data_IF_188552050858
#
_entry.id   IF_188552050858
#
_cell.length_a   1.000
_cell.length_b   1.000
_cell.length_c   1.000
_cell.angle_alpha   90.00
_cell.angle_beta   90.00
_cell.angle_gamma   90.00
#
_symmetry.space_group_name_H-M   'P 1'
#
loop_
_entity.id
_entity.type
_entity.pdbx_description
1 polymer ?
#
# COMPACT_ATOMS: atom_id res chain seq x y z
N UNK A 1 17.29 -2.97 6.46
CA UNK A 1 16.04 -3.28 5.43
C UNK A 1 15.78 -4.67 5.63
N UNK A 2 15.15 -5.30 6.32
CA UNK A 2 14.71 -7.21 6.46
C UNK A 2 14.91 -7.54 4.41
N UNK A 3 15.46 -8.92 5.01
CA UNK A 3 15.23 -9.41 3.43
C UNK A 3 14.14 -9.83 3.28
N UNK A 4 13.32 -9.43 1.75
CA UNK A 4 12.10 -9.48 1.31
C UNK A 4 11.37 -11.20 0.92
N UNK A 5 12.27 -11.94 1.86
CA UNK A 5 11.80 -13.59 1.88
C UNK A 5 11.54 -13.48 3.50
N UNK A 6 11.99 -12.72 4.30
CA UNK A 6 11.33 -12.52 5.62
C UNK A 6 10.01 -11.47 5.98
N UNK A 7 10.06 -10.79 5.26
CA UNK A 7 8.96 -9.87 4.85
C UNK A 7 7.75 -10.71 4.61
N UNK A 8 7.95 -11.87 3.80
CA UNK A 8 6.70 -12.49 3.27
C UNK A 8 6.63 -14.02 4.11
N UNK A 9 7.74 -13.92 4.91
CA UNK A 9 7.56 -15.39 6.06
C UNK A 9 6.62 -14.82 7.30
N UNK A 10 6.54 -13.98 7.45
CA UNK A 10 5.55 -13.49 8.79
C UNK A 10 4.10 -13.38 8.37
N UNK A 11 3.62 -13.40 7.25
CA UNK A 11 2.20 -13.20 7.12
C UNK A 11 1.92 -14.61 6.17
N UNK A 12 2.92 -15.65 5.71
CA UNK A 12 2.73 -16.90 5.42
C UNK A 12 2.61 -17.45 6.64
N UNK A 13 3.32 -17.55 7.63
CA UNK A 13 3.22 -18.16 8.92
C UNK A 13 2.07 -17.95 9.17
N UNK A 14 1.72 -17.19 9.37
CA UNK A 14 0.23 -16.54 10.24
C UNK A 14 -0.75 -17.53 8.73
N UNK A 15 -1.17 -17.13 7.96
CA UNK A 15 -1.94 -18.02 7.62
C UNK A 15 -1.65 -19.21 7.66
N UNK A 16 -0.59 -19.40 7.54
CA UNK A 16 -0.45 -21.46 7.64
C UNK A 16 -1.11 -22.20 8.60
N UNK A 17 -0.39 -20.73 10.23
CA UNK A 17 -1.17 -21.11 11.44
C UNK A 17 -2.65 -21.66 11.19
N UNK A 18 -3.43 -20.33 10.96
CA UNK A 18 -4.68 -19.99 10.55
C UNK A 18 -5.44 -21.02 9.78
N UNK A 19 -4.59 -21.78 8.66
CA UNK A 19 -5.32 -22.77 7.56
C UNK A 19 -5.12 -23.88 8.69
N UNK A 20 -4.24 -24.13 9.68
CA UNK A 20 -3.98 -25.33 10.48
C UNK A 20 -5.19 -25.65 11.20
N UNK A 21 -5.16 -24.08 11.95
CA UNK A 21 -6.50 -24.39 12.64
C UNK A 21 -7.76 -24.37 12.27
N UNK A 22 -8.13 -23.68 10.88
CA UNK A 22 -9.37 -23.85 10.61
C UNK A 22 -9.84 -25.36 9.97
N UNK A 23 -8.48 -26.29 9.66
CA UNK A 23 -8.35 -27.21 9.40
C UNK A 23 -8.55 -28.20 10.65
N UNK A 24 -8.23 -28.04 11.94
CA UNK A 24 -8.15 -28.71 13.28
C UNK A 24 -9.65 -28.76 13.49
N UNK A 25 -9.76 -27.41 13.26
CA UNK A 25 -11.09 -27.59 14.12
C UNK A 25 -12.78 -28.15 13.09
N UNK A 26 -11.84 -27.96 11.26
CA UNK A 26 -12.76 -28.61 10.75
C UNK A 26 -12.99 -30.45 10.84
N UNK A 27 -12.32 -30.75 11.18
CA UNK A 27 -11.96 -32.34 11.42
C UNK A 27 -12.16 -32.57 12.70
N UNK A 28 -12.64 -31.93 13.67
CA UNK A 28 -12.83 -32.29 15.15
C UNK A 28 -14.21 -31.84 14.91
N UNK A 29 -14.87 -30.87 14.88
CA UNK A 29 -16.09 -30.20 14.81
C UNK A 29 -16.73 -30.60 13.39
N UNK A 30 -16.63 -31.47 12.83
CA UNK A 30 -16.86 -31.27 11.32
C UNK A 30 -18.46 -31.01 10.97
N UNK A 31 -19.45 -31.51 12.41
CA UNK A 31 -20.98 -31.31 11.92
C UNK A 31 -21.28 -29.61 12.02
N UNK A 32 -20.33 -28.81 12.91
CA UNK A 32 -20.33 -27.65 13.37
C UNK A 32 -20.00 -26.50 12.05
N UNK A 33 -19.22 -27.19 11.53
CA UNK A 33 -18.28 -26.43 10.35
C UNK A 33 -19.30 -27.05 8.81
N UNK A 34 -19.58 -27.39 8.89
CA UNK A 34 -20.92 -28.34 7.84
C UNK A 34 -21.95 -27.13 7.93
N UNK A 35 -22.43 -26.95 8.87
CA UNK A 35 -23.29 -26.17 8.92
C UNK A 35 -23.55 -24.57 9.19
N UNK A 36 -22.23 -24.00 9.42
CA UNK A 36 -21.65 -22.83 9.00
C UNK A 36 -21.60 -22.25 8.19
N UNK A 37 -20.64 -23.71 7.22
CA UNK A 37 -20.91 -23.33 5.57
C UNK A 37 -22.28 -23.59 4.99
N UNK A 38 -23.01 -24.36 4.96
CA UNK A 38 -23.98 -24.33 4.36
C UNK A 38 -24.98 -23.56 4.49
N UNK A 39 -24.71 -22.81 5.89
CA UNK A 39 -25.59 -21.85 6.44
C UNK A 39 -27.18 -22.94 6.99
N UNK A 40 -27.11 -23.52 7.10
CA UNK A 40 -28.11 -24.78 7.24
C UNK A 40 -28.01 -25.18 8.80
N UNK A 41 -28.74 -24.61 9.73
CA UNK A 41 -28.45 -25.10 10.81
C UNK A 41 -29.16 -26.07 11.18
N UNK A 42 -30.27 -26.48 10.31
CA UNK A 42 -31.11 -28.01 10.44
C UNK A 42 -30.14 -29.23 10.34
N UNK A 43 -29.17 -28.97 9.88
CA UNK A 43 -28.13 -30.04 9.71
C UNK A 43 -27.49 -30.41 11.41
N UNK A 44 -27.96 -29.38 12.40
CA UNK A 44 -27.37 -29.43 13.84
C UNK A 44 -28.63 -29.81 14.41
N UNK A 45 -29.82 -30.39 14.47
CA UNK A 45 -31.00 -30.96 14.16
C UNK A 45 -30.89 -32.04 15.17
N UNK A 46 -30.77 -32.38 16.60
CA UNK A 46 -30.50 -33.30 17.02
C UNK A 46 -31.50 -34.37 17.17
N UNK A 47 -31.79 -35.00 15.76
CA UNK A 47 -32.46 -36.29 15.51
C UNK A 47 -32.33 -37.03 16.72
N UNK A 48 -31.46 -37.31 17.79
CA UNK A 48 -30.82 -38.28 18.03
C UNK A 48 -30.16 -37.56 20.06
N UNK A 49 -29.15 -36.69 19.75
CA UNK A 49 -27.98 -36.90 20.77
C UNK A 49 -28.54 -36.11 22.34
N UNK A 50 -29.81 -35.14 21.62
CA UNK A 50 -30.12 -34.48 22.92
C UNK A 50 -30.36 -35.10 23.96
N UNK A 51 -30.51 -36.57 23.99
CA UNK A 51 -31.08 -37.40 25.44
C UNK A 51 -29.83 -37.87 26.24
N UNK A 52 -28.44 -37.76 25.45
CA UNK A 52 -27.05 -37.95 26.84
C UNK A 52 -26.03 -36.24 27.31
N UNK A 53 -26.52 -35.41 26.05
CA UNK A 53 -25.36 -34.34 26.89
C UNK A 53 -26.39 -33.15 27.28
N UNK A 54 -26.34 -32.72 28.60
CA UNK A 54 -26.75 -31.81 29.08
C UNK A 54 -26.67 -30.66 28.06
N UNK A 55 -27.79 -28.97 28.97
CA UNK A 55 -27.82 -28.14 28.77
C UNK A 55 -26.42 -27.69 28.19
N UNK A 56 -24.98 -27.80 29.26
CA UNK A 56 -23.74 -27.41 29.06
C UNK A 56 -23.02 -27.57 27.25
N UNK A 57 -23.66 -28.89 27.03
CA UNK A 57 -22.87 -29.50 26.19
C UNK A 57 -23.46 -28.85 24.59
N UNK A 58 -24.69 -28.32 24.87
CA UNK A 58 -25.41 -27.47 23.70
C UNK A 58 -25.25 -25.79 23.77
N UNK A 59 -24.76 -25.32 24.89
CA UNK A 59 -24.11 -24.09 24.70
C UNK A 59 -22.54 -23.99 24.39
N UNK A 60 -21.91 -24.69 24.68
CA UNK A 60 -20.16 -25.16 24.49
C UNK A 60 -20.17 -25.56 22.51
N UNK A 61 -21.52 -26.23 22.10
CA UNK A 61 -21.65 -26.03 20.97
C UNK A 61 -22.00 -24.99 20.15
N UNK A 62 -22.90 -24.10 20.49
CA UNK A 62 -23.18 -22.95 20.28
C UNK A 62 -22.26 -21.68 19.88
N UNK A 63 -21.55 -21.85 20.86
CA UNK A 63 -19.96 -21.28 21.30
C UNK A 63 -19.28 -21.57 20.74
N UNK A 64 -18.98 -22.66 20.23
CA UNK A 64 -18.27 -23.11 18.89
C UNK A 64 -18.26 -22.72 17.52
N UNK A 65 -19.84 -22.71 17.43
CA UNK A 65 -20.59 -22.57 15.99
C UNK A 65 -20.29 -21.08 15.70
N UNK A 66 -20.32 -20.31 16.54
CA UNK A 66 -20.39 -18.51 16.83
C UNK A 66 -18.85 -18.24 16.34
N UNK A 67 -17.80 -19.32 17.04
CA UNK A 67 -16.43 -18.99 16.83
C UNK A 67 -15.81 -19.06 15.64
N UNK A 68 -16.20 -20.24 15.10
CA UNK A 68 -16.18 -20.89 14.03
C UNK A 68 -16.92 -19.68 12.72
N UNK A 69 -18.05 -19.70 12.89
CA UNK A 69 -18.56 -18.57 12.00
C UNK A 69 -17.48 -17.09 12.10
N UNK A 70 -17.04 -16.87 13.33
CA UNK A 70 -16.31 -15.45 12.84
C UNK A 70 -15.12 -15.83 12.27
N UNK A 71 -14.43 -16.70 12.39
CA UNK A 71 -12.92 -17.09 12.43
C UNK A 71 -13.22 -17.44 10.70
N UNK A 72 -14.21 -17.85 9.99
CA UNK A 72 -14.20 -18.18 8.86
C UNK A 72 -14.40 -17.21 8.36
N UNK A 73 -15.60 -16.00 8.63
CA UNK A 73 -16.14 -14.45 8.17
C UNK A 73 -15.11 -13.57 8.25
N UNK A 74 -14.24 -13.52 9.32
CA UNK A 74 -13.27 -12.59 9.55
C UNK A 74 -11.92 -12.80 8.64
N UNK A 75 -11.47 -14.37 8.69
CA UNK A 75 -9.81 -14.56 8.13
C UNK A 75 -10.15 -15.14 6.72
N UNK A 76 -11.29 -15.94 6.29
CA UNK A 76 -11.41 -16.83 5.50
C UNK A 76 -11.23 -15.75 4.06
N UNK A 77 -11.63 -14.31 3.91
CA UNK A 77 -11.61 -14.14 2.75
C UNK A 77 -10.07 -13.29 3.01
N UNK A 78 -9.45 -13.28 3.78
CA UNK A 78 -7.99 -12.64 3.97
C UNK A 78 -7.22 -13.94 3.44
N UNK A 79 -7.45 -15.40 4.00
CA UNK A 79 -6.54 -16.30 3.37
C UNK A 79 -7.48 -16.26 2.03
N UNK A 80 -8.20 -16.01 1.34
CA UNK A 80 -8.60 -16.15 -0.14
C UNK A 80 -7.62 -14.88 -0.93
N UNK A 81 -7.47 -14.33 -0.51
CA UNK A 81 -7.01 -13.29 -0.74
C UNK A 81 -5.26 -13.47 -1.05
N UNK A 82 -4.62 -14.11 0.05
CA UNK A 82 -3.43 -14.21 0.18
C UNK A 82 -3.34 -15.08 -0.66
N UNK A 83 -3.74 -16.28 -0.71
CA UNK A 83 -3.33 -17.64 -1.75
C UNK A 83 -3.77 -16.70 -3.19
N UNK A 84 -4.70 -16.24 -3.30
CA UNK A 84 -5.01 -16.15 -5.22
C UNK A 84 -3.78 -14.74 -5.47
N UNK A 85 -3.38 -14.30 -4.41
CA UNK A 85 -2.48 -12.71 -4.55
C UNK A 85 -1.24 -13.46 -4.51
N UNK A 86 -0.92 -12.96 -3.25
CA UNK A 86 0.50 -12.61 -2.54
C UNK A 86 0.90 -14.06 -2.98
N UNK A 87 0.67 -15.27 -2.39
CA UNK A 87 1.45 -16.57 -2.50
C UNK A 87 1.22 -17.08 -3.99
N UNK A 88 0.24 -16.92 -4.67
CA UNK A 88 0.22 -17.14 -5.92
C UNK A 88 1.02 -16.70 -7.09
N UNK A 89 1.42 -15.15 -6.99
CA UNK A 89 2.31 -14.38 -7.71
C UNK A 89 3.62 -15.38 -7.01
N UNK A 90 4.12 -15.28 -6.10
CA UNK A 90 5.29 -15.77 -5.15
C UNK A 90 5.74 -17.24 -5.87
N UNK A 91 4.72 -17.91 -6.03
CA UNK A 91 4.99 -19.13 -6.42
C UNK A 91 5.45 -19.37 -8.24
N UNK A 92 4.46 -18.34 -8.65
CA UNK A 92 4.43 -18.35 -10.31
C UNK A 92 5.62 -17.46 -10.79
N UNK A 93 6.45 -16.31 -10.19
CA UNK A 93 7.42 -15.53 -10.52
C UNK A 93 8.50 -15.38 -10.11
N UNK A 94 8.69 -16.14 -8.31
CA UNK A 94 9.47 -15.95 -7.85
C UNK A 94 9.34 -14.63 -6.78
N UNK A 95 10.50 -14.33 -5.94
CA UNK A 95 10.93 -13.47 -5.54
C UNK A 95 12.14 -12.51 -6.82
N UNK A 96 11.28 -11.49 -7.27
CA UNK A 96 12.34 -10.66 -8.35
C UNK A 96 13.00 -9.53 -7.47
N UNK A 97 13.98 -9.24 -8.48
CA UNK A 97 14.55 -8.01 -7.77
C UNK A 97 14.25 -6.68 -8.07
N UNK A 98 13.53 -6.48 -8.79
CA UNK A 98 12.32 -5.56 -9.19
C UNK A 98 11.08 -6.21 -8.68
N UNK A 99 10.21 -5.30 -8.06
CA UNK A 99 8.91 -5.47 -7.77
C UNK A 99 7.77 -5.28 -8.47
N UNK A 100 7.07 -5.38 -9.19
CA UNK A 100 6.17 -3.77 -9.61
C UNK A 100 4.32 -4.62 -8.97
N UNK A 101 4.51 -3.07 -8.72
CA UNK A 101 3.56 -2.95 -7.61
C UNK A 101 2.19 -2.26 -7.75
N UNK A 102 1.02 -2.77 -8.12
CA UNK A 102 -0.17 -1.65 -8.81
C UNK A 102 -0.54 -1.86 -7.20
N UNK A 103 -1.54 -0.64 -6.68
CA UNK A 103 -2.31 -0.11 -5.67
C UNK A 103 -3.49 0.52 -6.24
N UNK A 104 -4.60 0.43 -5.77
CA UNK A 104 -5.89 1.46 -5.77
C UNK A 104 -6.66 2.01 -4.59
N UNK A 105 -6.69 3.11 -4.52
CA UNK A 105 -7.48 3.79 -3.27
C UNK A 105 -8.50 3.01 -3.29
N UNK A 106 -9.14 3.04 -1.22
CA UNK A 106 -9.98 2.59 -1.57
C UNK A 106 -11.18 3.92 -1.56
N UNK A 107 -12.46 4.13 -1.54
CA UNK A 107 -13.61 5.15 -2.23
C UNK A 107 -13.48 6.12 -0.72
N UNK A 108 -13.18 5.84 0.38
CA UNK A 108 -13.14 6.33 1.75
C UNK A 108 -11.71 7.63 2.01
N UNK A 109 -10.97 7.02 1.16
CA UNK A 109 -9.84 7.65 1.86
C UNK A 109 -8.97 8.60 0.68
N UNK A 110 -9.39 8.82 -0.55
CA UNK A 110 -8.50 9.54 -1.46
C UNK A 110 -7.45 10.71 -1.58
N UNK A 111 -8.21 11.50 -0.35
CA UNK A 111 -6.92 12.50 -0.39
C UNK A 111 -5.59 11.95 0.41
N UNK A 112 -6.35 11.25 1.33
CA UNK A 112 -4.67 10.70 2.49
C UNK A 112 -4.54 9.32 1.55
N UNK A 113 -4.86 8.55 0.61
CA UNK A 113 -4.24 8.04 -0.29
C UNK A 113 -3.55 8.72 -0.92
N UNK A 114 -3.33 9.73 -2.11
CA UNK A 114 -2.57 10.56 -2.79
C UNK A 114 -1.29 10.68 -2.09
N UNK A 115 -1.65 11.48 -0.77
CA UNK A 115 -0.14 12.42 0.35
C UNK A 115 0.74 10.97 0.13
N UNK A 116 -0.20 9.71 0.66
CA UNK A 116 0.65 8.89 1.33
C UNK A 116 1.65 8.36 -0.49
N UNK A 117 0.80 8.03 -1.50
CA UNK A 117 1.38 7.04 -2.47
C UNK A 117 3.13 7.86 -2.69
N UNK A 118 2.88 9.17 -2.65
CA UNK A 118 4.13 10.09 -2.51
C UNK A 118 5.09 10.36 -1.99
N UNK A 119 4.87 9.48 -0.84
CA UNK A 119 5.34 9.34 0.79
C UNK A 119 7.02 8.41 0.50
N UNK A 120 7.91 9.16 0.25
CA UNK A 120 9.22 7.51 0.11
C UNK A 120 9.18 7.00 1.32
N UNK A 121 8.73 7.00 2.32
CA UNK A 121 8.70 5.81 3.54
C UNK A 121 7.77 5.03 3.65
N UNK A 122 6.74 5.61 2.68
CA UNK A 122 5.55 4.46 2.56
C UNK A 122 5.95 3.48 1.53
N UNK A 123 6.56 3.94 0.07
CA UNK A 123 7.18 3.05 -0.68
C UNK A 123 8.65 2.01 -0.25
N UNK A 124 9.77 2.88 0.77
CA UNK A 124 11.05 1.90 1.50
C UNK A 124 9.91 1.23 2.36
N UNK A 125 9.34 1.35 3.08
CA UNK A 125 8.73 0.28 4.32
C UNK A 125 7.60 -0.55 3.71
N UNK A 126 6.91 -0.05 2.85
CA UNK A 126 5.97 -1.25 2.54
C UNK A 126 6.15 -1.38 0.90
N UNK A 127 6.66 -1.85 0.42
CA UNK A 127 7.07 -2.31 -1.27
C UNK A 127 5.68 -3.43 -1.64
N UNK A 128 4.67 -3.69 -0.69
CA UNK A 128 3.68 -4.61 -0.88
C UNK A 128 4.00 -5.73 -0.56
N UNK A 129 3.76 -5.94 0.59
CA UNK A 129 3.60 -7.02 1.20
C UNK A 129 2.31 -6.85 2.77
N UNK A 130 1.96 -5.78 2.55
CA UNK A 130 0.79 -5.47 3.75
C UNK A 130 -0.50 -5.25 3.01
N UNK A 131 -1.42 -6.30 2.60
CA UNK A 131 -2.68 -6.05 2.49
C UNK A 131 -3.92 -5.11 3.46
N UNK A 132 -2.68 -4.82 4.67
CA UNK A 132 -3.16 -4.12 5.96
C UNK A 132 -2.89 -2.86 6.07
N UNK A 133 -2.60 -2.00 4.66
CA UNK A 133 -2.37 -0.30 4.29
C UNK A 133 -4.00 -0.30 3.85
N UNK A 134 -4.80 0.22 4.90
CA UNK A 134 -5.53 1.07 4.07
C UNK A 134 -5.20 2.60 4.05
N UNK A 135 -5.85 3.22 3.20
CA UNK A 135 -6.87 3.04 1.71
C UNK A 135 -6.32 2.17 1.40
N UNK A 136 -5.01 1.31 0.71
CA UNK A 136 -4.82 0.98 -0.63
C UNK A 136 -5.10 -0.69 -0.51
N UNK A 137 -5.69 -1.20 -1.83
CA UNK A 137 -5.92 -2.23 -2.21
C UNK A 137 -4.66 -2.93 -3.08
N UNK A 138 -3.73 -4.07 -2.97
CA UNK A 138 -2.61 -4.21 -4.26
C UNK A 138 -4.15 -4.89 -5.48
N UNK A 139 -3.16 -4.86 -5.84
CA UNK A 139 -3.76 -5.20 -7.45
C UNK A 139 -3.37 -6.25 -8.38
N UNK A 140 -2.97 -7.51 -7.71
CA UNK A 140 -2.17 -8.21 -8.50
C UNK A 140 -2.40 -9.11 -9.87
N UNK A 141 -3.46 -8.72 -10.31
CA UNK A 141 -3.62 -9.03 -11.62
C UNK A 141 -3.10 -8.03 -12.61
N UNK A 142 -3.47 -6.97 -12.75
CA UNK A 142 -2.23 -5.68 -13.11
C UNK A 142 -1.08 -6.27 -12.81
N UNK A 143 -0.20 -6.47 -11.51
CA UNK A 143 1.25 -6.55 -11.58
C UNK A 143 1.64 -8.50 -12.04
N UNK A 144 0.57 -9.50 -11.88
CA UNK A 144 0.88 -10.63 -12.70
C UNK A 144 1.32 -10.41 -14.69
N UNK A 145 0.07 -9.26 -15.07
CA UNK A 145 0.55 -8.56 -16.39
C UNK A 145 1.45 -8.36 -16.70
N UNK A 146 1.77 -7.58 -15.50
CA UNK A 146 3.52 -6.38 -15.53
C UNK A 146 4.28 -7.36 -15.84
N UNK A 147 4.61 -8.70 -15.11
CA UNK A 147 5.77 -9.57 -14.86
C UNK A 147 5.58 -10.63 -15.98
N UNK A 148 4.21 -10.87 -16.80
CA UNK A 148 4.00 -11.64 -17.86
C UNK A 148 4.74 -11.07 -19.25
N UNK A 149 4.21 -9.84 -19.11
CA UNK A 149 5.02 -8.54 -20.75
C UNK A 149 6.37 -8.59 -20.27
N UNK A 150 7.13 -8.40 -19.17
CA UNK A 150 8.55 -8.35 -18.69
C UNK A 150 9.17 -9.48 -19.14
N UNK A 151 8.80 -10.57 -19.00
CA UNK A 151 9.49 -12.34 -19.47
C UNK A 151 9.05 -12.51 -20.79
N UNK A 152 8.08 -11.51 -21.70
CA UNK A 152 8.10 -12.05 -22.73
C UNK A 152 8.94 -10.61 -23.48
N UNK A 153 9.62 -10.25 -23.02
CA UNK A 153 11.03 -8.92 -23.32
C UNK A 153 10.01 -7.62 -23.80
N UNK A 154 8.70 -7.74 -23.96
CA UNK A 154 8.07 -6.24 -24.10
C UNK A 154 8.60 -4.79 -23.40
N UNK A 155 8.92 -5.15 -22.48
CA UNK A 155 9.68 -4.11 -21.73
C UNK A 155 10.54 -5.06 -20.89
N UNK A 156 11.91 -3.92 -20.41
CA UNK A 156 12.70 -4.38 -18.89
C UNK A 156 11.63 -3.43 -17.36
N UNK A 157 12.03 -4.43 -16.61
CA UNK A 157 11.55 -4.02 -14.94
C UNK A 157 12.48 -3.03 -14.57
N UNK A 158 13.74 -2.79 -14.90
CA UNK A 158 14.78 -2.07 -14.71
C UNK A 158 14.33 -0.46 -15.36
N UNK A 159 13.89 -0.45 -15.83
CA UNK A 159 13.07 0.85 -16.07
C UNK A 159 12.00 1.49 -16.16
N UNK A 160 11.39 0.36 -14.90
CA UNK A 160 10.14 0.73 -14.10
C UNK A 160 10.23 1.78 -13.11
N UNK A 161 9.90 3.34 -13.41
CA UNK A 161 10.03 4.31 -12.03
C UNK A 161 8.64 4.11 -11.94
N UNK A 162 8.55 4.80 -9.91
CA UNK A 162 7.21 4.97 -9.25
C UNK A 162 6.44 6.08 -10.33
N UNK A 163 5.28 5.69 -10.33
CA UNK A 163 4.46 6.71 -11.22
C UNK A 163 2.91 6.82 -10.38
N UNK A 164 2.60 7.50 -9.72
CA UNK A 164 1.14 7.73 -9.52
C UNK A 164 0.16 8.38 -10.79
N UNK A 165 -0.99 7.58 -11.01
CA UNK A 165 -1.71 7.66 -11.98
C UNK A 165 -2.93 8.10 -10.99
N UNK A 166 -3.84 9.39 -12.11
CA UNK A 166 -5.08 10.09 -11.83
C UNK A 166 -5.99 9.88 -13.23
N UNK A 167 -7.05 9.65 -12.83
CA UNK A 167 -7.69 9.54 -13.16
C UNK A 167 -8.84 10.93 -13.55
N UNK A 168 -8.62 11.71 -14.76
CA UNK A 168 -9.46 12.57 -14.35
C UNK A 168 -11.22 12.63 -14.75
N UNK A 169 -11.78 13.78 -14.46
CA UNK A 169 -13.51 14.30 -14.19
C UNK A 169 -13.63 13.64 -16.00
N UNK A 170 -12.91 13.53 -16.74
CA UNK A 170 -13.35 13.32 -18.49
C UNK A 170 -13.11 11.75 -18.72
N UNK A 171 -12.38 11.38 -17.52
CA UNK A 171 -12.37 9.31 -17.72
C UNK A 171 -10.58 9.55 -18.40
N UNK A 172 -9.88 10.54 -18.35
CA UNK A 172 -8.67 10.82 -19.09
C UNK A 172 -7.39 10.09 -17.77
N UNK A 173 -6.89 9.04 -18.11
CA UNK A 173 -5.72 8.91 -17.01
C UNK A 173 -4.71 9.85 -17.40
N UNK A 174 -4.17 10.51 -16.12
CA UNK A 174 -2.82 11.36 -16.63
C UNK A 174 -1.80 10.77 -15.25
N UNK A 175 -0.50 11.22 -15.88
CA UNK A 175 0.69 10.81 -14.75
C UNK A 175 0.97 11.58 -14.01
N UNK A 176 1.00 11.59 -12.27
CA UNK A 176 1.25 12.05 -11.51
C UNK A 176 2.71 11.61 -11.02
N UNK A 177 3.60 12.01 -11.79
CA UNK A 177 4.90 11.18 -11.50
C UNK A 177 5.08 11.68 -10.21
N UNK A 178 5.20 10.65 -8.95
CA UNK A 178 5.77 10.41 -7.85
C UNK A 178 7.61 10.82 -8.10
N UNK A 179 8.34 11.95 -8.31
CA UNK A 179 8.97 12.02 -8.82
C UNK A 179 9.54 12.24 -7.54
N UNK A 180 11.29 12.25 -7.26
CA UNK A 180 11.97 12.09 -5.84
C UNK A 180 12.01 14.15 -5.37
N UNK A 181 11.55 14.02 -4.18
CA UNK A 181 11.73 15.78 -4.04
C UNK A 181 12.98 16.08 -4.55
N UNK A 182 13.65 15.46 -4.64
CA UNK A 182 15.16 16.34 -4.94
C UNK A 182 15.02 17.05 -6.11
N UNK A 183 14.67 16.61 -7.01
CA UNK A 183 14.38 17.59 -8.65
C UNK A 183 13.84 19.01 -8.45
N UNK A 184 12.54 18.91 -7.94
CA UNK A 184 11.62 20.06 -7.40
C UNK A 184 13.01 21.53 -6.59
N UNK A 185 13.84 20.22 -5.36
CA UNK A 185 14.54 20.88 -4.62
C UNK A 185 15.42 21.29 -5.12
N UNK A 186 16.15 20.72 -6.13
CA UNK A 186 17.36 21.06 -6.82
C UNK A 186 17.29 22.29 -7.37
N UNK A 187 16.23 22.45 -7.76
CA UNK A 187 15.18 23.74 -8.64
C UNK A 187 15.14 25.11 -8.04
N UNK A 188 14.63 24.60 -6.84
CA UNK A 188 14.48 25.81 -5.39
C UNK A 188 15.61 25.56 -5.22
N UNK A 189 16.94 25.23 -4.66
CA UNK A 189 18.09 25.31 -3.96
C UNK A 189 18.44 26.53 -5.17
N UNK A 190 18.31 26.22 -6.52
CA UNK A 190 19.21 26.79 -7.49
C UNK A 190 18.31 28.47 -7.49
N UNK A 191 17.61 28.40 -7.45
CA UNK A 191 16.79 29.61 -7.34
C UNK A 191 17.07 30.49 -6.03
N UNK A 192 16.97 29.84 -4.87
CA UNK A 192 17.78 30.60 -3.89
C UNK A 192 18.61 30.96 -3.67
N UNK A 193 19.34 30.27 -4.31
CA UNK A 193 21.02 30.77 -4.71
C UNK A 193 21.39 31.77 -5.70
N UNK A 194 19.99 31.92 -6.73
CA UNK A 194 20.22 32.77 -7.62
C UNK A 194 19.71 34.27 -7.18
N UNK A 195 18.80 34.01 -5.63
CA UNK A 195 18.41 35.42 -5.35
C UNK A 195 19.32 35.81 -4.08
N UNK A 196 20.56 35.27 -4.25
CA UNK A 196 21.60 35.65 -3.13
C UNK A 196 21.18 35.28 -1.39
N UNK A 197 20.09 33.79 -1.86
CA UNK A 197 20.16 33.60 -0.54
C UNK A 197 20.75 32.05 -0.54
N UNK A 198 22.14 32.12 0.09
CA UNK A 198 22.42 30.33 -0.11
C UNK A 198 22.94 29.98 1.04
N UNK A 199 23.11 30.84 2.23
CA UNK A 199 22.98 30.48 3.90
C UNK A 199 21.46 30.15 4.05
N UNK A 200 20.61 30.44 3.09
CA UNK A 200 18.61 30.11 3.97
C UNK A 200 18.86 28.91 2.82
N UNK A 201 19.21 28.85 1.66
CA UNK A 201 19.04 27.58 1.13
C UNK A 201 19.82 26.18 1.55
N UNK A 202 21.14 26.25 2.10
CA UNK A 202 21.69 25.21 2.94
C UNK A 202 20.76 24.82 4.26
N UNK A 203 20.20 26.15 5.14
CA UNK A 203 19.46 26.06 5.93
C UNK A 203 18.02 25.30 5.86
N UNK A 204 17.64 25.31 4.87
CA UNK A 204 16.24 24.69 4.72
C UNK A 204 16.70 23.17 3.86
N UNK A 205 18.09 22.83 3.49
CA UNK A 205 18.35 21.35 3.30
C UNK A 205 17.76 20.95 4.34
N UNK A 206 18.36 21.07 5.38
CA UNK A 206 18.96 20.34 7.34
C UNK A 206 17.55 20.61 7.19
N UNK A 207 16.71 21.58 7.54
CA UNK A 207 15.18 21.66 7.70
C UNK A 207 14.37 20.71 7.29
N UNK A 208 14.12 20.42 5.72
CA UNK A 208 13.58 19.64 4.85
C UNK A 208 13.86 18.28 5.64
N UNK A 209 15.84 18.18 5.44
CA UNK A 209 15.94 16.73 5.57
C UNK A 209 15.16 16.32 7.27
N UNK A 210 15.69 17.46 8.41
CA UNK A 210 14.87 16.95 9.33
C UNK A 210 13.59 16.65 9.63
N UNK A 211 12.87 17.20 8.85
CA UNK A 211 11.05 17.34 8.87
C UNK A 211 11.20 16.09 7.65
N UNK A 212 11.35 15.66 6.92
CA UNK A 212 11.46 14.54 6.42
C UNK A 212 11.54 13.03 7.15
N UNK A 213 12.45 13.40 7.96
CA UNK A 213 12.77 12.77 8.59
C UNK A 213 12.21 12.33 9.88
N UNK A 214 11.33 13.24 10.37
CA UNK A 214 10.96 13.18 11.50
C UNK A 214 9.69 13.02 11.61
N UNK A 215 8.63 13.42 10.24
CA UNK A 215 7.84 12.68 10.25
C UNK A 215 7.55 11.36 10.17
N UNK A 216 7.91 10.54 11.45
CA UNK A 216 7.35 9.31 11.50
C UNK A 216 6.63 9.38 12.25
N UNK A 217 5.79 9.97 12.69
CA UNK A 217 4.63 10.31 13.12
C UNK A 217 3.10 11.02 12.34
N UNK A 218 2.85 10.50 11.71
CA UNK A 218 1.22 11.19 11.05
C UNK A 218 0.42 11.95 12.14
N UNK A 219 -0.43 12.61 11.89
CA UNK A 219 -1.01 13.37 10.45
C UNK A 219 -0.84 14.93 10.59
N UNK A 220 -0.15 15.35 10.20
CA UNK A 220 -0.01 17.13 10.04
C UNK A 220 0.60 17.74 8.59
N UNK A 221 0.36 16.94 7.27
CA UNK A 221 0.93 17.54 6.13
C UNK A 221 0.32 18.78 5.88
N UNK A 222 -0.65 19.46 6.37
CA UNK A 222 -0.73 21.02 6.05
C UNK A 222 -0.32 21.71 7.24
N UNK A 223 -0.01 21.32 8.44
CA UNK A 223 0.51 21.66 9.41
C UNK A 223 2.36 22.22 8.69
N UNK A 224 2.80 21.05 8.34
CA UNK A 224 4.32 21.20 7.88
C UNK A 224 4.73 22.12 6.12
N UNK A 225 3.19 22.26 5.49
CA UNK A 225 3.69 23.30 4.22
C UNK A 225 2.57 24.59 5.32
N UNK A 226 2.41 24.81 6.00
CA UNK A 226 2.83 25.90 6.76
C UNK A 226 3.66 26.31 7.59
N UNK A 227 4.38 25.58 8.03
CA UNK A 227 5.87 25.83 8.69
C UNK A 227 6.59 26.18 7.57
N UNK A 228 6.96 25.46 6.51
CA UNK A 228 7.90 26.09 5.49
C UNK A 228 7.33 27.16 4.93
N UNK A 229 5.92 27.61 4.78
CA UNK A 229 5.30 29.12 4.42
C UNK A 229 5.94 30.49 5.39
N UNK A 230 5.45 29.95 6.59
CA UNK A 230 6.33 30.43 7.38
C UNK A 230 8.15 30.74 7.78
N UNK A 231 8.42 29.83 7.09
CA UNK A 231 10.00 30.00 7.38
C UNK A 231 10.38 31.01 6.26
N UNK A 232 9.80 30.52 4.65
CA UNK A 232 9.99 31.69 3.48
C UNK A 232 9.58 33.25 4.01
N UNK A 233 7.97 32.74 4.47
CA UNK A 233 7.97 34.32 4.97
C UNK A 233 8.74 35.33 5.90
N UNK A 234 9.36 34.17 7.10
CA UNK A 234 10.41 35.03 7.75
C UNK A 234 11.81 35.84 6.73
N UNK A 235 11.48 35.07 5.62
CA UNK A 235 13.20 35.59 4.61
C UNK A 235 13.03 36.42 3.68
N UNK A 236 10.86 36.84 3.70
CA UNK A 236 10.78 37.72 2.83
C UNK A 236 10.09 37.19 1.71
N UNK A 237 10.27 35.87 1.61
CA UNK A 237 9.76 34.76 -0.25
C UNK A 237 8.93 34.57 0.09
N UNK A 238 7.63 34.37 -1.40
CA UNK A 238 6.63 33.80 -1.37
C UNK A 238 7.04 32.63 -1.62
N UNK A 239 6.91 31.56 -0.60
CA UNK A 239 6.84 29.91 -0.89
C UNK A 239 5.88 29.54 -2.20
N UNK A 240 4.83 30.03 -2.32
CA UNK A 240 3.93 29.57 -2.89
C UNK A 240 4.38 29.76 -4.47
N UNK A 241 4.62 31.62 -4.76
CA UNK A 241 4.90 31.79 -6.17
C UNK A 241 6.16 30.96 -6.37
N UNK A 242 7.13 30.67 -5.66
CA UNK A 242 8.44 30.16 -6.21
C UNK A 242 8.69 29.02 -6.19
N UNK A 243 7.20 28.25 -5.36
CA UNK A 243 7.06 26.38 -5.80
C UNK A 243 6.36 26.69 -7.02
N UNK A 244 5.58 27.54 -7.25
CA UNK A 244 5.01 27.60 -8.58
C UNK A 244 5.95 27.40 -9.82
N UNK A 245 6.45 28.28 -9.59
CA UNK A 245 7.95 29.13 -10.92
C UNK A 245 8.91 27.66 -10.82
N UNK A 246 9.23 26.66 -9.79
CA UNK A 246 9.94 25.67 -9.83
C UNK A 246 9.33 24.56 -10.71
N UNK A 247 7.48 24.06 -10.28
CA UNK A 247 6.83 22.83 -11.29
C UNK A 247 6.81 23.67 -12.61
N UNK A 248 6.90 25.06 -13.29
CA UNK A 248 7.20 25.26 -14.09
C UNK A 248 8.04 25.05 -15.16
N UNK A 249 9.10 25.77 -14.47
CA UNK A 249 10.69 25.32 -14.84
C UNK A 249 10.79 23.69 -14.77
N UNK A 250 10.47 22.96 -14.04
CA UNK A 250 10.82 21.43 -13.99
C UNK A 250 10.05 20.76 -15.27
N UNK A 251 8.51 21.29 -15.48
CA UNK A 251 7.88 20.97 -16.62
C UNK A 251 8.68 21.21 -17.91
N UNK A 252 9.36 22.56 -18.05
CA UNK A 252 10.04 22.74 -19.13
C UNK A 252 11.48 21.80 -19.17
N UNK A 253 12.11 21.88 -18.58
CA UNK A 253 13.45 20.45 -18.56
C UNK A 253 12.69 19.27 -18.57
N UNK A 254 11.87 19.02 -18.26
CA UNK A 254 10.78 17.55 -19.23
C UNK A 254 10.80 17.34 -19.96
N UNK A 255 10.11 18.29 -20.30
CA UNK A 255 9.51 18.31 -21.74
C UNK A 255 11.09 18.31 -23.13
N UNK A 256 11.90 18.93 -22.34
CA UNK A 256 13.64 19.08 -23.55
C UNK A 256 14.04 17.81 -23.14
N UNK A 257 13.77 16.99 -22.33
CA UNK A 257 14.79 15.71 -22.24
C UNK A 257 13.64 15.05 -23.11
N UNK A 258 12.19 14.91 -22.70
CA UNK A 258 11.50 13.87 -23.54
C UNK A 258 11.67 14.56 -25.38
N UNK A 259 12.01 15.60 -25.64
CA UNK A 259 12.23 15.76 -27.11
C UNK A 259 13.77 14.96 -27.56
N UNK A 260 14.84 15.31 -26.70
CA UNK A 260 16.17 14.83 -26.92
C UNK A 260 16.30 12.75 -26.80
N UNK A 261 14.83 12.32 -26.14
CA UNK A 261 15.28 10.55 -25.99
C UNK A 261 14.21 10.04 -26.91
N UNK A 262 13.14 10.81 -27.45
CA UNK A 262 12.23 10.52 -28.45
C UNK A 262 11.78 11.33 -29.26
N UNK A 263 12.58 11.54 -30.41
CA UNK A 263 12.47 12.01 -31.39
C UNK A 263 11.44 11.50 -32.68
#
# INVERSE_FOLDING_TARGET
MLPRREIFATPLILHILFAAVTIWRARNNYRVIVAVVLNDFNYIEPRGLLRQNGFWSWCWMFAAAIFDYHLIKTFGSALYDFITGHLWLRLRYGFRETEVVFRTPSNAAWQSSLLRATSHRFLVEDPGCTSHCPPWKLCYTASADAYHLANEGVFDLKNWELSVWHRNRHSQWTVLKVQTPSRGLDILQEKLQSLGKDEFSAELEVILRTILSAAVVEPEARDIFKIIENIFQEEGLDFRELWAEVETEEERRLNQLFQLYFP
#
